data_IF_474481143184
#
_entry.id   IF_474481143184
#
_cell.length_a   1.000
_cell.length_b   1.000
_cell.length_c   1.000
_cell.angle_alpha   90.00
_cell.angle_beta   90.00
_cell.angle_gamma   90.00
#
_symmetry.space_group_name_H-M   'P 1'
#
loop_
_entity.id
_entity.type
_entity.pdbx_description
1 polymer ?
#
# COMPACT_ATOMS: atom_id res chain seq x y z
N UNK A 1 10.91 4.62 -1.32
CA UNK A 1 10.52 4.33 -0.08
C UNK A 1 10.92 2.40 0.19
N UNK A 2 10.99 1.90 0.83
CA UNK A 2 11.30 0.65 1.07
C UNK A 2 10.14 -0.62 1.23
N UNK A 3 9.91 -1.57 0.31
CA UNK A 3 8.74 -2.45 0.56
C UNK A 3 8.98 -3.44 1.62
N UNK A 4 9.93 -3.70 2.23
CA UNK A 4 10.47 -4.33 3.27
C UNK A 4 9.75 -3.67 4.46
N UNK A 5 9.56 -2.17 4.73
CA UNK A 5 9.50 -1.60 5.81
C UNK A 5 7.65 -1.63 6.16
N UNK A 6 6.77 -2.25 5.12
CA UNK A 6 5.57 -2.38 5.00
C UNK A 6 4.80 -4.02 5.51
N UNK A 7 4.32 -3.65 6.77
CA UNK A 7 4.03 -4.94 7.06
C UNK A 7 2.38 -4.69 6.54
N UNK A 8 1.78 -6.22 6.32
CA UNK A 8 0.18 -6.75 5.73
C UNK A 8 -0.26 -6.78 6.63
N UNK A 9 -1.63 -6.68 6.78
CA UNK A 9 -2.64 -7.41 8.05
C UNK A 9 -3.28 -7.16 6.93
N UNK A 10 -4.91 -8.31 7.58
CA UNK A 10 -5.79 -8.67 7.10
C UNK A 10 -6.97 -8.73 8.04
N UNK A 11 -7.94 -8.07 8.62
CA UNK A 11 -8.66 -8.29 9.90
C UNK A 11 -9.95 -8.79 9.39
N UNK A 12 -10.88 -9.37 10.26
CA UNK A 12 -11.99 -10.16 9.77
C UNK A 12 -13.04 -10.01 10.47
N UNK A 13 -14.55 -9.52 10.45
CA UNK A 13 -15.74 -9.30 11.24
C UNK A 13 -16.80 -10.65 11.03
N UNK A 14 -17.32 -11.01 12.00
CA UNK A 14 -18.01 -11.98 11.67
C UNK A 14 -19.15 -11.93 11.95
N UNK A 15 -20.44 -11.27 10.96
CA UNK A 15 -21.53 -11.12 11.24
C UNK A 15 -22.55 -12.21 10.91
N UNK A 16 -22.34 -13.26 11.39
CA UNK A 16 -23.16 -14.36 11.41
C UNK A 16 -23.43 -15.21 10.23
N UNK A 17 -24.13 -14.85 9.21
CA UNK A 17 -24.14 -14.93 7.85
C UNK A 17 -23.39 -14.44 6.61
N UNK A 18 -22.59 -13.44 7.62
CA UNK A 18 -21.52 -12.61 6.46
C UNK A 18 -20.26 -12.38 6.95
N UNK A 19 -19.01 -13.25 6.36
CA UNK A 19 -17.47 -12.47 6.96
C UNK A 19 -17.11 -11.44 6.38
N UNK A 20 -16.74 -10.29 6.69
CA UNK A 20 -15.86 -9.06 5.73
C UNK A 20 -14.56 -9.68 6.46
N UNK A 21 -13.91 -9.22 5.64
CA UNK A 21 -12.35 -8.47 5.52
C UNK A 21 -11.83 -7.43 5.07
N UNK A 22 -10.87 -6.59 6.01
CA UNK A 22 -10.34 -5.30 5.79
C UNK A 22 -8.82 -5.73 5.57
N UNK A 23 -7.99 -5.52 4.62
CA UNK A 23 -7.40 -5.25 4.22
C UNK A 23 -6.50 -3.97 4.59
N UNK A 24 -5.31 -3.97 5.30
CA UNK A 24 -4.04 -2.98 5.38
C UNK A 24 -2.88 -3.23 5.13
N UNK A 25 -1.92 -2.06 4.68
CA UNK A 25 -0.08 -2.29 4.97
C UNK A 25 -0.09 -0.98 5.78
N UNK A 26 0.52 -1.18 6.75
CA UNK A 26 1.61 0.03 7.53
C UNK A 26 3.16 0.05 7.83
N UNK A 27 3.29 1.49 7.30
CA UNK A 27 5.05 1.25 7.52
C UNK A 27 5.19 2.14 9.14
N UNK A 28 5.31 1.17 10.06
CA UNK A 28 6.08 1.79 11.57
C UNK A 28 6.85 3.07 11.62
N UNK A 29 7.61 3.11 10.46
CA UNK A 29 9.06 3.97 10.37
C UNK A 29 7.93 5.35 10.35
N UNK A 30 6.95 5.46 9.15
CA UNK A 30 7.28 6.82 8.78
C UNK A 30 5.22 6.75 9.31
N UNK A 31 4.55 6.19 9.81
CA UNK A 31 3.38 6.40 10.04
C UNK A 31 2.43 6.20 9.34
N UNK A 32 3.02 5.48 8.37
CA UNK A 32 2.18 5.89 6.91
C UNK A 32 0.86 4.15 6.75
N UNK A 33 -0.50 4.59 6.81
CA UNK A 33 -1.12 3.50 6.50
C UNK A 33 -1.86 3.19 4.88
N UNK A 34 -1.98 2.11 4.44
CA UNK A 34 -2.87 2.36 2.84
C UNK A 34 -3.55 1.16 3.40
N UNK A 35 -5.15 1.37 3.04
CA UNK A 35 -5.85 0.69 3.16
C UNK A 35 -6.38 0.11 1.60
N UNK A 36 -6.74 -1.43 1.79
CA UNK A 36 -7.59 -1.48 0.72
C UNK A 36 -8.89 -2.84 0.78
N UNK A 37 -9.44 -2.17 0.34
CA UNK A 37 -10.86 -2.88 0.96
C UNK A 37 -11.18 -3.88 -0.17
N UNK A 38 -11.60 -5.25 -0.04
CA UNK A 38 -11.98 -5.82 -0.69
C UNK A 38 -12.89 -6.48 -0.29
N UNK A 39 -14.28 -6.68 -1.01
CA UNK A 39 -15.60 -7.94 -0.84
C UNK A 39 -15.38 -9.15 -1.18
N UNK A 40 -14.54 -10.22 -0.67
CA UNK A 40 -14.28 -11.19 -1.19
C UNK A 40 -14.58 -12.48 0.10
N UNK A 41 -15.38 -13.69 0.08
CA UNK A 41 -15.47 -14.42 1.45
C UNK A 41 -13.79 -15.35 1.61
N UNK A 42 -12.28 -14.84 0.75
CA UNK A 42 -11.93 -15.89 0.98
C UNK A 42 -10.85 -15.41 1.74
N UNK A 43 -9.80 -14.54 2.66
CA UNK A 43 -9.25 -14.33 3.65
C UNK A 43 -7.59 -13.83 2.81
N UNK A 44 -7.24 -15.38 2.49
CA UNK A 44 -5.74 -15.78 1.17
C UNK A 44 -6.05 -14.65 0.26
N UNK A 45 -6.90 -15.04 -0.41
CA UNK A 45 -7.51 -14.58 -1.22
C UNK A 45 -7.85 -12.80 -1.28
N UNK A 46 -8.01 -12.15 -0.58
CA UNK A 46 -8.45 -10.95 0.15
C UNK A 46 -6.79 -10.37 0.00
N UNK A 47 -5.90 -11.24 0.84
CA UNK A 47 -4.34 -11.23 1.31
C UNK A 47 -3.87 -10.94 -0.09
N UNK A 48 -3.93 -11.85 -0.54
CA UNK A 48 -2.99 -11.87 -1.74
C UNK A 48 -3.13 -10.62 -2.97
N UNK A 49 -4.41 -10.63 -2.89
CA UNK A 49 -4.74 -9.27 -3.94
C UNK A 49 -4.17 -8.09 -3.15
N UNK A 50 -4.48 -7.70 -1.68
CA UNK A 50 -4.35 -6.49 -1.63
C UNK A 50 -2.45 -6.70 -1.78
N UNK A 51 -1.55 -7.43 -1.48
CA UNK A 51 -0.22 -7.48 -1.96
C UNK A 51 0.03 -6.92 -3.14
N UNK A 52 -0.73 -7.30 -3.87
CA UNK A 52 -0.58 -7.16 -5.29
C UNK A 52 -0.56 -5.50 -5.09
N UNK A 53 -1.79 -5.20 -4.93
CA UNK A 53 -2.02 -3.76 -4.85
C UNK A 53 -1.30 -2.65 -4.35
N UNK A 54 -0.94 -3.32 -3.49
CA UNK A 54 0.22 -2.46 -2.82
C UNK A 54 1.45 -2.51 -3.23
N UNK A 55 2.22 -3.47 -3.71
CA UNK A 55 3.17 -3.44 -4.15
C UNK A 55 3.38 -2.34 -5.81
N UNK A 56 1.92 -2.21 -6.52
CA UNK A 56 1.88 -1.73 -7.47
C UNK A 56 1.90 0.31 -6.86
N UNK A 57 0.82 0.28 -6.35
CA UNK A 57 1.08 1.79 -5.39
C UNK A 57 2.19 2.43 -4.66
N UNK A 58 3.14 1.37 -4.19
CA UNK A 58 4.54 1.80 -3.41
C UNK A 58 4.90 1.99 -4.73
N UNK A 59 5.26 1.35 -5.80
CA UNK A 59 5.97 1.72 -7.00
C UNK A 59 5.74 2.62 -7.90
N UNK A 60 4.56 3.18 -7.86
CA UNK A 60 3.69 4.23 -8.20
C UNK A 60 4.69 5.48 -7.31
N UNK A 61 4.24 5.55 -6.29
CA UNK A 61 4.56 6.54 -5.31
C UNK A 61 6.33 6.66 -5.60
N UNK A 62 7.19 5.78 -5.18
CA UNK A 62 8.60 5.74 -5.66
C UNK A 62 9.13 5.70 -7.03
N UNK A 63 7.99 6.09 -8.13
CA UNK A 63 8.58 6.58 -9.43
C UNK A 63 7.96 8.46 -9.53
N UNK A 64 7.58 8.44 -8.53
CA UNK A 64 6.45 9.84 -9.20
C UNK A 64 7.97 10.72 -7.93
N UNK A 65 8.28 10.12 -6.92
CA UNK A 65 9.32 10.81 -5.78
C UNK A 65 9.98 10.97 -7.08
N UNK A 66 11.18 9.92 -7.34
CA UNK A 66 11.94 10.22 -8.62
C UNK A 66 11.96 11.46 -10.05
N UNK A 67 10.62 11.35 -10.06
CA UNK A 67 10.36 12.19 -11.17
C UNK A 67 10.53 13.37 -10.84
N UNK A 68 10.00 13.51 -9.40
CA UNK A 68 9.86 15.06 -8.88
C UNK A 68 11.16 15.54 -8.57
N UNK A 69 11.84 14.84 -8.15
CA UNK A 69 13.73 14.78 -7.88
C UNK A 69 14.54 15.12 -8.81
N UNK A 70 14.02 14.48 -9.96
CA UNK A 70 15.29 14.55 -11.49
C UNK A 70 14.78 16.17 -12.32
N UNK A 71 13.15 16.89 -11.47
CA UNK A 71 12.67 18.08 -12.16
C UNK A 71 13.11 19.26 -10.86
N UNK A 72 13.41 19.00 -9.30
CA UNK A 72 13.94 19.53 -8.46
C UNK A 72 14.93 20.21 -8.73
N UNK A 73 16.15 18.95 -9.37
CA UNK A 73 17.81 19.29 -9.72
C UNK A 73 18.17 19.38 -10.72
N UNK A 74 17.15 19.94 -12.09
CA UNK A 74 17.47 20.36 -12.98
C UNK A 74 16.95 21.77 -12.95
N UNK A 75 15.77 22.48 -12.04
CA UNK A 75 15.49 23.72 -11.49
C UNK A 75 16.42 24.39 -11.23
N UNK A 76 17.46 23.73 -9.65
CA UNK A 76 18.85 24.48 -9.48
C UNK A 76 19.91 24.70 -10.29
N UNK A 77 20.23 23.28 -11.02
CA UNK A 77 21.50 23.62 -12.05
C UNK A 77 21.43 24.99 -12.94
N UNK A 78 20.35 25.36 -13.24
CA UNK A 78 19.99 26.66 -14.16
C UNK A 78 19.82 27.55 -13.91
N UNK A 79 20.26 27.97 -12.02
CA UNK A 79 20.13 29.16 -11.89
C UNK A 79 22.16 29.16 -11.09
#
# INVERSE_FOLDING_TARGET
MNLEDWQTRVDSIDLGDMRLYHAYAFNEKTKQVIEGDTEHPDEEFVRMRFQQQLMGTLMQVDMEEQMRAAQEGRAQADE
#
